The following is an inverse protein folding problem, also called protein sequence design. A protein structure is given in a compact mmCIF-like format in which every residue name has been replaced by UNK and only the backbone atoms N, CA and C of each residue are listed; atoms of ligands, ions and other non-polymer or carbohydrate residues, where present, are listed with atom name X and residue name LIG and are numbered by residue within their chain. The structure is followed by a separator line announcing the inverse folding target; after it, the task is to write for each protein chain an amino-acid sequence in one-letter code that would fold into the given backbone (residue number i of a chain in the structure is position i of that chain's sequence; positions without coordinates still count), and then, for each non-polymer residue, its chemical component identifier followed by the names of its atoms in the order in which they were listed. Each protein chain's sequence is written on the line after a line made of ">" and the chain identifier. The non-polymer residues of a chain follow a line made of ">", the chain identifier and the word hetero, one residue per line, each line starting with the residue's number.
data_IF_005597902105
#
_entry.id   IF_005597902105
#
_cell.length_a   1.000
_cell.length_b   1.000
_cell.length_c   1.000
_cell.angle_alpha   90.00
_cell.angle_beta   90.00
_cell.angle_gamma   90.00
#
_symmetry.space_group_name_H-M   'P 1'
#
loop_
_entity.id
_entity.type
_entity.pdbx_description
1 polymer ?
#
# COMPACT_ATOMS: atom_id res chain seq x y z
N UNK A 1 22.96 4.90 -3.51
CA UNK A 1 22.61 5.93 -4.08
C UNK A 1 20.63 6.95 -3.81
N UNK A 2 20.35 5.68 -2.94
CA UNK A 2 18.65 6.04 -3.16
C UNK A 2 18.35 7.08 -2.25
N UNK A 3 18.58 7.80 -1.54
CA UNK A 3 18.51 9.31 -1.09
C UNK A 3 17.44 10.48 -1.93
N UNK A 4 17.55 10.27 -2.91
CA UNK A 4 16.63 11.19 -4.25
C UNK A 4 15.93 10.40 -4.44
N UNK A 5 15.23 9.39 -4.74
CA UNK A 5 14.33 8.39 -5.16
C UNK A 5 13.57 8.45 -4.57
N UNK A 6 13.19 8.29 -3.02
CA UNK A 6 12.17 8.04 -1.82
C UNK A 6 12.07 9.56 -1.39
N UNK A 7 12.55 10.22 -1.13
CA UNK A 7 12.39 11.79 -1.62
C UNK A 7 11.62 12.46 -2.06
N UNK A 8 11.84 12.08 -3.85
CA UNK A 8 10.81 12.45 -4.60
C UNK A 8 9.88 11.67 -5.50
N UNK A 9 9.66 10.70 -4.76
CA UNK A 9 8.52 9.25 -5.67
C UNK A 9 7.25 9.81 -4.40
N UNK A 10 7.43 10.41 -3.44
CA UNK A 10 6.48 10.88 -2.60
C UNK A 10 6.33 11.78 -2.63
N UNK A 11 5.10 12.43 -3.44
CA UNK A 11 4.60 13.91 -3.87
C UNK A 11 4.97 14.71 -2.78
N UNK A 12 5.09 15.97 -2.66
CA UNK A 12 5.33 16.63 -1.67
C UNK A 12 4.28 17.46 -1.11
N UNK A 13 2.58 17.03 -1.35
CA UNK A 13 1.60 16.98 -0.55
C UNK A 13 1.60 16.47 0.56
N UNK A 14 1.68 15.11 0.35
CA UNK A 14 1.57 14.40 1.55
C UNK A 14 2.53 15.11 3.28
N UNK A 15 3.79 15.45 2.71
CA UNK A 15 4.66 15.95 3.71
C UNK A 15 4.15 17.00 4.08
N UNK A 16 3.20 17.84 3.62
CA UNK A 16 2.38 19.44 3.90
C UNK A 16 1.56 19.39 4.74
N UNK A 17 0.70 17.53 4.90
CA UNK A 17 -0.60 18.12 5.34
C UNK A 17 0.12 17.70 7.06
N UNK A 18 1.50 16.75 7.15
CA UNK A 18 1.39 15.86 8.76
C UNK A 18 2.21 17.19 9.64
N UNK A 19 2.15 18.14 9.51
CA UNK A 19 2.51 19.33 10.10
C UNK A 19 1.43 19.54 11.34
N UNK A 20 0.98 18.46 12.31
CA UNK A 20 0.39 19.02 13.42
C UNK A 20 0.37 17.98 14.17
N UNK A 21 0.52 18.03 15.62
CA UNK A 21 0.83 17.24 16.66
C UNK A 21 -0.47 15.85 16.78
N UNK A 22 -0.01 15.22 17.51
CA UNK A 22 -0.93 13.92 17.79
C UNK A 22 -2.33 14.27 19.16
N UNK A 23 -2.90 13.42 18.35
CA UNK A 23 -4.40 13.58 19.32
C UNK A 23 -4.35 12.09 19.95
N UNK A 24 -3.80 11.97 21.30
CA UNK A 24 -3.57 10.72 21.94
C UNK A 24 -5.52 10.56 22.18
N UNK A 25 -5.93 9.25 21.53
CA UNK A 25 -6.73 8.27 22.23
C UNK A 25 -6.58 7.45 23.29
N UNK A 26 -6.82 7.86 24.21
CA UNK A 26 -7.58 7.07 25.56
C UNK A 26 -7.78 6.17 25.77
N UNK A 27 -7.31 4.63 26.31
CA UNK A 27 -8.73 3.99 26.20
C UNK A 27 -9.31 3.19 27.67
N UNK A 28 -10.37 3.46 27.50
CA UNK A 28 -11.22 2.99 28.62
C UNK A 28 -12.79 2.79 27.80
N UNK A 29 -13.16 1.80 28.18
CA UNK A 29 -14.69 1.55 27.21
C UNK A 29 -14.97 0.19 27.71
N UNK A 30 -15.97 -0.29 28.84
CA UNK A 30 -15.96 -1.90 29.28
C UNK A 30 -17.37 -2.07 28.25
N UNK A 31 -17.47 -3.13 27.42
CA UNK A 31 -18.69 -3.14 26.61
C UNK A 31 -19.47 -4.68 27.67
N UNK A 32 -20.80 -4.19 27.63
CA UNK A 32 -21.53 -4.60 28.44
C UNK A 32 -22.85 -5.15 27.55
N UNK A 33 -23.20 -6.37 27.13
CA UNK A 33 -23.83 -7.26 26.61
C UNK A 33 -25.17 -7.45 26.62
N UNK A 34 -26.23 -6.56 25.93
CA UNK A 34 -27.43 -7.50 26.65
C UNK A 34 -28.05 -7.31 25.16
N UNK A 35 -29.02 -8.42 25.41
CA UNK A 35 -29.91 -9.36 23.98
C UNK A 35 -31.32 -9.00 23.75
N UNK A 36 -31.57 -8.51 22.80
CA UNK A 36 -33.15 -8.62 22.34
C UNK A 36 -33.55 -8.92 21.51
N UNK A 37 -33.85 -9.98 21.01
CA UNK A 37 -34.72 -10.96 19.92
C UNK A 37 -35.77 -9.95 19.40
N UNK A 38 -36.35 -10.12 18.39
CA UNK A 38 -37.61 -9.87 17.48
C UNK A 38 -37.94 -10.09 16.41
N UNK A 39 -38.89 -11.13 16.02
CA UNK A 39 -39.30 -11.54 14.66
C UNK A 39 -39.53 -10.54 13.82
N UNK A 40 -40.04 -10.65 12.63
CA UNK A 40 -40.82 -11.37 11.58
C UNK A 40 -40.37 -11.25 10.25
N UNK A 41 -40.60 -12.82 9.65
CA UNK A 41 -40.77 -13.25 8.28
C UNK A 41 -42.17 -12.42 7.68
N UNK A 42 -41.94 -12.05 6.11
CA UNK A 42 -43.56 -12.37 5.36
C UNK A 42 -42.93 -12.74 3.65
N UNK A 43 -43.91 -13.58 3.47
CA UNK A 43 -44.06 -13.79 2.02
C UNK A 43 -45.63 -14.39 1.89
N UNK A 44 -45.54 -13.81 0.80
CA UNK A 44 -46.37 -14.52 -0.20
C UNK A 44 -47.16 -14.37 -1.69
N UNK A 45 -47.34 -15.96 -1.79
CA UNK A 45 -47.42 -16.21 -3.01
C UNK A 45 -48.45 -15.94 -3.86
N UNK A 46 -48.51 -16.00 -5.04
CA UNK A 46 -50.31 -15.72 -5.90
C UNK A 46 -49.82 -15.96 -6.95
N UNK A 47 -50.31 -17.09 -7.38
CA UNK A 47 -50.18 -17.50 -8.79
C UNK A 47 -52.06 -17.30 -9.27
N UNK A 48 -51.95 -16.68 -10.53
CA UNK A 48 -53.14 -16.44 -10.98
C UNK A 48 -52.81 -16.80 -13.14
N UNK A 49 -53.41 -17.75 -13.44
CA UNK A 49 -53.18 -18.26 -15.04
C UNK A 49 -53.76 -17.41 -15.74
N UNK A 50 -53.38 -17.75 -17.35
CA UNK A 50 -53.92 -17.78 -18.07
C UNK A 50 -54.17 -16.42 -19.90
N UNK A 51 -53.86 -17.19 -20.78
CA UNK A 51 -54.47 -16.51 -22.34
C UNK A 51 -53.55 -15.40 -23.18
N UNK A 52 -53.16 -15.92 -24.23
CA UNK A 52 -52.56 -15.14 -25.34
C UNK A 52 -54.05 -14.91 -26.34
N UNK A 53 -54.03 -13.84 -27.40
CA UNK A 53 -53.21 -14.09 -28.44
C UNK A 53 -53.34 -12.60 -28.81
N UNK A 54 -52.03 -11.84 -30.24
CA UNK A 54 -52.03 -10.74 -30.59
C UNK A 54 -52.68 -10.69 -31.94
N UNK A 55 -53.19 -9.29 -32.51
CA UNK A 55 -52.57 -9.46 -34.08
C UNK A 55 -51.52 -8.28 -34.19
N UNK A 56 -50.92 -8.20 -35.78
CA UNK A 56 -50.10 -7.22 -36.11
C UNK A 56 -50.58 -5.95 -36.35
N UNK A 57 -50.29 -5.09 -37.09
CA UNK A 57 -49.06 -5.18 -38.77
C UNK A 57 -47.97 -3.80 -38.65
N UNK A 58 -47.09 -3.23 -39.33
CA UNK A 58 -46.21 -3.02 -39.33
C UNK A 58 -45.86 -1.44 -40.24
N UNK A 59 -44.69 -1.00 -39.57
CA UNK A 59 -43.27 -0.47 -40.78
C UNK A 59 -43.27 0.03 -41.72
N UNK A 60 -43.37 1.07 -42.33
CA UNK A 60 -42.19 1.87 -42.90
C UNK A 60 -41.38 3.31 -42.36
N UNK A 61 -40.74 3.49 -42.33
CA UNK A 61 -39.24 4.45 -42.38
C UNK A 61 -38.92 4.90 -43.84
N UNK A 62 -38.87 5.91 -43.74
CA UNK A 62 -38.15 6.90 -45.24
C UNK A 62 -38.03 8.49 -44.92
N UNK A 63 -36.81 9.24 -45.03
CA UNK A 63 -35.35 9.30 -45.61
C UNK A 63 -35.75 10.15 -46.05
N UNK A 64 -33.70 11.26 -45.65
CA UNK A 64 -33.78 12.82 -46.03
C UNK A 64 -32.87 12.34 -46.99
N UNK A 65 -32.17 13.82 -47.76
CA UNK A 65 -32.44 15.12 -47.64
C UNK A 65 -33.32 15.46 -49.34
N UNK A 66 -32.66 16.60 -49.96
CA UNK A 66 -32.12 17.74 -49.79
C UNK A 66 -32.49 19.10 -50.51
N UNK A 67 -32.23 20.65 -49.95
CA UNK A 67 -32.30 21.53 -50.78
C UNK A 67 -33.49 22.47 -50.93
N UNK A 68 -33.46 23.68 -50.33
CA UNK A 68 -33.76 24.73 -51.33
C UNK A 68 -32.99 25.90 -51.17
N UNK A 69 -32.02 26.16 -52.70
CA UNK A 69 -31.55 27.32 -52.07
C UNK A 69 -32.40 29.14 -52.22
N UNK A 70 -32.27 29.72 -51.54
CA UNK A 70 -32.58 31.25 -51.91
C UNK A 70 -31.83 32.20 -51.15
N UNK A 71 -30.87 32.79 -52.43
CA UNK A 71 -30.15 33.73 -51.99
C UNK A 71 -31.09 34.95 -52.07
N UNK A 72 -30.65 36.15 -51.33
CA UNK A 72 -31.15 37.49 -50.73
C UNK A 72 -30.52 38.04 -49.95
N UNK A 73 -29.43 38.82 -51.02
CA UNK A 73 -28.69 39.94 -50.28
C UNK A 73 -29.31 41.19 -49.86
N UNK A 74 -29.18 41.35 -48.53
CA UNK A 74 -29.93 42.83 -47.99
C UNK A 74 -28.51 43.13 -46.68
N UNK A 75 -27.83 44.31 -46.79
CA UNK A 75 -27.55 45.57 -46.17
C UNK A 75 -27.34 44.76 -44.87
N UNK A 76 -25.95 45.38 -43.82
CA UNK A 76 -25.36 45.49 -42.65
C UNK A 76 -26.27 46.86 -42.00
N UNK A 77 -26.14 46.56 -40.75
CA UNK A 77 -27.42 47.44 -39.93
C UNK A 77 -27.26 47.32 -38.75
N UNK A 78 -26.38 47.66 -37.70
CA UNK A 78 -26.08 47.13 -36.72
C UNK A 78 -27.01 47.10 -34.98
N UNK A 79 -27.22 46.09 -34.13
CA UNK A 79 -27.83 46.43 -32.63
C UNK A 79 -27.04 44.89 -32.01
N UNK A 80 -27.21 45.86 -30.94
CA UNK A 80 -26.32 45.20 -29.68
C UNK A 80 -27.14 44.22 -28.85
N UNK A 81 -26.11 43.56 -28.07
CA UNK A 81 -25.85 42.57 -26.90
C UNK A 81 -27.05 40.91 -27.60
N UNK A 82 -26.46 39.92 -27.06
CA UNK A 82 -26.60 38.95 -26.47
C UNK A 82 -25.41 38.46 -25.89
N UNK A 83 -25.37 38.60 -24.92
CA UNK A 83 -23.87 38.18 -23.61
C UNK A 83 -24.33 36.65 -23.30
N UNK A 84 -23.14 35.81 -24.16
CA UNK A 84 -23.73 34.34 -24.04
C UNK A 84 -22.69 34.16 -22.95
N UNK A 85 -22.95 33.89 -21.64
CA UNK A 85 -22.80 33.01 -20.62
C UNK A 85 -21.55 32.01 -21.09
N UNK A 86 -20.89 32.16 -21.73
CA UNK A 86 -19.81 30.60 -22.28
C UNK A 86 -19.13 30.59 -20.72
N UNK A 87 -19.89 28.96 -19.93
CA UNK A 87 -19.52 29.01 -18.95
C UNK A 87 -18.09 28.49 -18.54
N UNK A 88 -17.28 29.38 -18.32
CA UNK A 88 -15.85 29.11 -18.27
C UNK A 88 -15.48 27.83 -17.06
N UNK A 89 -15.26 26.66 -17.62
CA UNK A 89 -15.06 25.93 -16.85
C UNK A 89 -13.78 25.76 -16.76
N UNK A 90 -13.39 26.54 -15.64
CA UNK A 90 -12.57 26.45 -14.46
C UNK A 90 -11.70 25.57 -14.40
N UNK A 91 -10.39 25.06 -15.81
CA UNK A 91 -9.83 23.83 -14.85
C UNK A 91 -8.88 23.59 -13.96
N UNK A 92 -9.87 23.85 -12.57
CA UNK A 92 -8.91 23.55 -11.07
C UNK A 92 -7.25 23.03 -11.69
N UNK A 93 -6.48 23.49 -10.94
CA UNK A 93 -4.89 22.84 -11.06
C UNK A 93 -4.97 21.61 -10.26
N UNK A 94 -4.36 20.49 -11.11
CA UNK A 94 -4.14 19.73 -11.22
C UNK A 94 -3.15 19.36 -9.54
N UNK A 95 -2.64 20.00 -8.84
CA UNK A 95 -2.42 19.95 -7.48
C UNK A 95 -3.49 20.02 -6.67
N UNK A 96 -4.27 20.64 -6.70
CA UNK A 96 -5.54 21.13 -5.90
C UNK A 96 -6.07 19.61 -5.92
N UNK A 97 -6.64 19.33 -7.06
CA UNK A 97 -7.00 17.36 -7.52
C UNK A 97 -6.61 16.47 -6.42
N UNK A 98 -4.93 16.12 -5.98
CA UNK A 98 -4.28 15.58 -5.48
C UNK A 98 -4.14 15.85 -3.97
N UNK A 99 -4.43 17.18 -3.81
CA UNK A 99 -4.49 18.06 -2.08
C UNK A 99 -6.04 17.76 -1.82
N UNK A 100 -7.24 17.54 -2.60
CA UNK A 100 -8.38 16.82 -2.45
C UNK A 100 -8.62 15.24 -2.19
N UNK A 101 -7.66 14.37 -2.86
CA UNK A 101 -7.59 13.20 -2.98
C UNK A 101 -6.73 12.34 -1.94
N UNK A 102 -5.65 13.17 -1.31
CA UNK A 102 -4.72 12.88 -0.15
C UNK A 102 -5.72 13.02 1.04
N UNK A 103 -6.20 14.45 0.86
CA UNK A 103 -6.99 14.74 2.35
C UNK A 103 -8.21 13.40 2.82
N UNK A 104 -9.34 12.85 1.68
CA UNK A 104 -9.52 12.10 1.32
C UNK A 104 -9.59 10.69 2.24
N UNK A 105 -8.38 10.46 1.53
CA UNK A 105 -7.86 9.26 1.82
C UNK A 105 -7.23 9.28 3.14
N UNK A 106 -6.71 10.01 3.75
CA UNK A 106 -6.62 10.34 4.99
C UNK A 106 -7.49 9.88 5.71
N UNK A 107 -8.83 10.42 5.89
CA UNK A 107 -9.81 10.76 6.24
C UNK A 107 -11.03 9.37 6.39
N UNK A 108 -10.68 8.64 5.73
CA UNK A 108 -11.02 6.97 5.16
C UNK A 108 -10.47 5.85 5.81
N UNK A 109 -9.14 6.68 6.37
CA UNK A 109 -8.59 5.42 7.44
C UNK A 109 -9.46 5.00 8.81
N UNK A 110 -9.73 6.05 9.36
CA UNK A 110 -10.86 5.68 10.42
C UNK A 110 -11.93 4.65 10.25
N UNK A 111 -12.93 5.14 9.40
CA UNK A 111 -14.08 4.31 8.84
C UNK A 111 -13.39 2.78 7.85
N UNK A 112 -12.43 2.22 7.95
CA UNK A 112 -11.76 0.57 7.64
C UNK A 112 -11.93 0.14 8.83
N UNK A 113 -11.62 0.29 9.85
CA UNK A 113 -12.37 -0.53 10.99
C UNK A 113 -13.59 -1.34 11.18
N UNK A 114 -14.82 -0.36 10.43
CA UNK A 114 -16.40 -0.66 10.64
C UNK A 114 -16.39 -1.35 9.00
N UNK A 115 -16.22 -0.53 7.97
CA UNK A 115 -16.55 -0.54 6.79
C UNK A 115 -15.29 -1.72 5.92
N UNK A 116 -14.46 -1.81 6.21
CA UNK A 116 -13.80 -2.75 5.69
C UNK A 116 -12.50 -1.90 4.66
N UNK A 117 -11.52 -2.21 3.99
CA UNK A 117 -11.07 -1.44 2.57
C UNK A 117 -12.20 -1.48 1.69
N UNK A 118 -12.99 -0.70 1.47
CA UNK A 118 -13.94 -0.39 0.69
C UNK A 118 -13.83 0.73 -0.04
N UNK A 119 -14.64 0.89 -1.34
CA UNK A 119 -15.34 2.57 -1.52
C UNK A 119 -16.41 3.10 -0.61
N UNK A 120 -16.98 2.19 -0.08
CA UNK A 120 -17.96 3.06 1.18
C UNK A 120 -16.74 3.41 2.14
N UNK A 121 -15.92 3.13 2.66
CA UNK A 121 -14.86 4.06 3.26
C UNK A 121 -14.46 4.96 3.09
N UNK A 122 -14.32 5.73 1.43
CA UNK A 122 -13.72 6.35 0.75
C UNK A 122 -15.22 7.63 0.42
N UNK A 123 -16.10 7.17 -0.23
CA UNK A 123 -17.11 8.10 0.04
C UNK A 123 -17.52 8.26 1.63
N UNK A 124 -17.25 7.94 2.80
CA UNK A 124 -17.28 8.56 4.25
C UNK A 124 -16.29 9.35 4.35
N UNK A 125 -15.12 8.79 4.34
CA UNK A 125 -14.10 10.13 4.45
C UNK A 125 -14.24 11.35 3.29
N UNK A 126 -15.08 11.31 2.46
CA UNK A 126 -15.26 12.41 1.53
C UNK A 126 -16.26 13.24 1.73
N UNK A 127 -17.12 12.46 2.75
CA UNK A 127 -18.16 13.38 3.02
C UNK A 127 -17.41 14.44 4.55
N UNK A 128 -16.80 13.69 5.86
CA UNK A 128 -15.76 13.58 6.29
C UNK A 128 -15.19 15.31 6.09
N UNK A 129 -14.35 14.99 5.31
CA UNK A 129 -13.47 16.17 4.76
C UNK A 129 -14.21 17.32 3.77
N UNK A 130 -15.55 17.54 3.69
CA UNK A 130 -16.74 18.17 2.90
C UNK A 130 -16.41 18.03 1.08
N UNK A 131 -15.67 17.34 1.19
CA UNK A 131 -15.81 16.70 -0.42
C UNK A 131 -16.69 15.92 -1.56
N UNK A 132 -17.10 16.40 -2.33
CA UNK A 132 -18.34 15.37 -2.97
C UNK A 132 -17.84 13.89 -3.36
N UNK A 133 -18.68 12.79 -2.52
CA UNK A 133 -18.53 11.25 -3.31
C UNK A 133 -18.41 10.98 -4.17
N UNK A 134 -18.57 12.20 -5.63
CA UNK A 134 -18.08 11.98 -6.98
C UNK A 134 -16.27 11.73 -6.69
N UNK A 135 -15.74 12.59 -5.83
CA UNK A 135 -14.29 12.10 -5.78
C UNK A 135 -14.16 10.73 -6.07
N UNK A 136 -14.30 9.78 -5.67
CA UNK A 136 -14.02 8.63 -5.58
C UNK A 136 -13.97 8.37 -6.75
N UNK A 137 -14.48 7.87 -7.86
CA UNK A 137 -14.48 8.38 -9.17
C UNK A 137 -12.93 8.70 -9.37
N UNK A 138 -12.08 9.56 -9.13
CA UNK A 138 -10.63 9.52 -9.52
C UNK A 138 -9.62 8.78 -9.28
N UNK A 139 -10.26 7.90 -8.05
CA UNK A 139 -9.09 6.64 -7.47
C UNK A 139 -8.53 5.78 -8.45
N UNK A 140 -7.83 5.60 -8.82
CA UNK A 140 -7.07 4.81 -9.77
C UNK A 140 -7.27 3.38 -9.06
N UNK A 141 -8.15 2.65 -9.54
CA UNK A 141 -8.07 0.66 -8.63
C UNK A 141 -8.61 1.39 -7.14
N UNK A 142 -9.17 2.36 -6.80
CA UNK A 142 -10.57 2.48 -5.64
C UNK A 142 -9.91 1.78 -4.63
N UNK A 143 -9.71 1.35 -4.08
CA UNK A 143 -10.10 0.36 -2.53
C UNK A 143 -8.19 0.19 -2.39
N UNK A 144 -7.69 -0.39 -3.77
CA UNK A 144 -6.37 -0.46 -3.71
C UNK A 144 -5.31 1.02 -3.81
N UNK A 145 -6.18 2.01 -3.82
CA UNK A 145 -5.58 3.27 -3.69
C UNK A 145 -5.51 3.77 -1.70
N UNK A 146 -6.18 3.09 -1.67
CA UNK A 146 -6.64 3.31 0.40
C UNK A 146 -5.68 2.33 1.03
N UNK A 147 -5.58 1.38 0.40
CA UNK A 147 -4.46 0.36 0.97
C UNK A 147 -3.01 1.13 0.55
N UNK A 148 -2.93 1.43 -0.71
CA UNK A 148 -0.93 2.19 -0.77
C UNK A 148 -0.90 2.88 -0.37
N UNK A 149 -2.10 4.25 -0.29
CA UNK A 149 -2.13 5.29 0.79
C UNK A 149 -1.47 5.04 2.35
N UNK A 150 -2.37 3.84 2.61
CA UNK A 150 -2.18 3.44 4.23
C UNK A 150 -0.67 3.21 4.55
N UNK A 151 0.11 2.39 3.07
CA UNK A 151 1.20 1.51 3.18
C UNK A 151 2.56 2.47 2.86
N UNK A 152 2.20 3.27 2.33
CA UNK A 152 3.20 5.15 2.12
C UNK A 152 3.27 5.56 3.27
N UNK A 153 2.02 6.02 3.84
CA UNK A 153 1.97 6.35 5.47
C UNK A 153 3.13 5.39 6.40
N UNK A 154 2.59 4.55 6.58
CA UNK A 154 3.32 3.63 7.52
C UNK A 154 4.50 3.49 7.15
N UNK A 155 4.92 3.69 6.02
CA UNK A 155 6.86 4.04 5.61
C UNK A 155 7.37 5.65 5.60
N UNK A 156 6.64 6.08 5.49
CA UNK A 156 6.95 7.77 6.02
C UNK A 156 7.16 7.99 7.17
N UNK A 157 6.14 7.65 8.17
CA UNK A 157 6.49 7.35 9.66
C UNK A 157 7.08 6.58 9.96
N UNK A 158 7.68 5.28 9.40
CA UNK A 158 9.04 4.65 9.83
C UNK A 158 10.36 4.95 9.54
N UNK A 159 10.03 6.10 8.17
CA UNK A 159 11.42 6.82 8.08
C UNK A 159 11.86 8.16 8.92
N UNK A 160 10.68 8.49 9.57
CA UNK A 160 10.59 9.62 10.25
C UNK A 160 10.93 9.19 11.87
N UNK A 161 10.74 8.55 12.05
CA UNK A 161 11.10 7.35 13.21
C UNK A 161 12.98 7.26 13.18
N UNK A 162 13.16 6.94 12.32
CA UNK A 162 14.26 6.30 11.67
C UNK A 162 15.29 7.50 11.53
N UNK A 163 14.87 8.88 11.01
CA UNK A 163 15.79 9.58 11.02
C UNK A 163 15.86 11.02 12.67
N UNK A 164 15.01 10.25 13.50
CA UNK A 164 14.94 10.95 14.82
C UNK A 164 15.31 10.35 16.15
N UNK A 165 15.28 8.45 15.52
CA UNK A 165 15.71 7.59 17.23
C UNK A 165 17.49 7.28 16.72
N UNK A 166 17.99 8.25 17.92
CA UNK A 166 19.61 7.80 18.21
C UNK A 166 19.50 6.67 18.61
N UNK A 167 19.03 6.24 19.49
CA UNK A 167 19.15 5.22 20.34
C UNK A 167 19.64 3.73 19.17
N UNK A 168 18.49 4.01 18.03
CA UNK A 168 18.32 2.76 17.27
C UNK A 168 20.00 2.42 17.08
N UNK A 169 21.20 3.54 17.00
CA UNK A 169 22.29 3.28 16.23
C UNK A 169 22.98 2.50 17.00
N UNK A 170 22.76 2.25 18.54
CA UNK A 170 23.50 1.85 19.73
C UNK A 170 22.87 0.06 19.28
N UNK A 171 21.71 -0.29 18.78
CA UNK A 171 21.41 -1.45 19.15
C UNK A 171 22.56 -2.20 18.08
N UNK A 172 22.76 -3.33 18.09
CA UNK A 172 23.44 -4.31 17.33
C UNK A 172 22.54 -4.72 16.16
N UNK A 173 23.17 -4.99 14.94
CA UNK A 173 22.47 -5.21 13.56
C UNK A 173 20.86 -5.93 13.73
N UNK A 174 20.98 -7.03 14.41
CA UNK A 174 20.06 -7.69 14.52
C UNK A 174 18.35 -7.35 15.42
N UNK A 175 19.06 -6.87 16.32
CA UNK A 175 18.03 -6.07 17.03
C UNK A 175 17.50 -5.01 16.45
N UNK A 176 18.47 -4.27 15.75
CA UNK A 176 18.12 -2.79 15.09
C UNK A 176 16.89 -3.14 13.98
N UNK A 177 16.90 -4.46 13.23
CA UNK A 177 16.46 -5.08 12.31
C UNK A 177 14.96 -5.46 13.35
N UNK A 178 14.80 -5.87 14.30
CA UNK A 178 14.01 -6.49 14.85
C UNK A 178 13.03 -5.18 15.13
N UNK A 179 13.47 -4.75 15.58
CA UNK A 179 12.86 -3.20 16.55
C UNK A 179 12.16 -2.79 15.33
N UNK A 180 13.00 -2.50 14.04
CA UNK A 180 12.51 -2.06 12.85
C UNK A 180 11.29 -2.64 12.39
N UNK A 181 11.27 -3.93 12.33
CA UNK A 181 10.08 -4.63 11.83
C UNK A 181 8.77 -4.41 12.73
N UNK A 182 9.42 -4.76 13.88
CA UNK A 182 8.43 -4.25 14.63
C UNK A 182 7.41 -3.22 14.69
N UNK A 183 8.17 -2.20 15.06
CA UNK A 183 7.57 -0.84 14.45
C UNK A 183 6.65 -0.61 13.59
N UNK A 184 7.31 -1.12 12.36
CA UNK A 184 6.33 -1.13 11.21
C UNK A 184 4.98 -2.15 11.27
N UNK A 185 5.14 -3.36 11.70
CA UNK A 185 3.81 -4.44 12.11
C UNK A 185 2.82 -4.03 13.23
N UNK A 186 3.52 -2.66 14.39
CA UNK A 186 2.45 -2.59 15.44
C UNK A 186 1.71 -1.05 14.47
N UNK A 187 2.14 -0.49 13.58
CA UNK A 187 1.01 0.80 12.96
C UNK A 187 0.05 -0.24 11.91
N UNK A 188 0.10 -1.28 11.63
CA UNK A 188 -1.05 -2.09 10.93
C UNK A 188 -1.87 -2.53 12.42
N UNK A 189 -1.71 -2.49 13.41
CA UNK A 189 -2.09 -3.52 14.91
C UNK A 189 -3.28 -3.07 14.99
N UNK A 190 -3.96 -1.78 15.03
CA UNK A 190 -5.20 -1.25 14.55
C UNK A 190 -6.55 -1.66 13.53
N UNK A 191 -5.92 -2.13 12.49
CA UNK A 191 -6.39 -2.39 11.11
C UNK A 191 -6.26 -4.00 10.81
N UNK A 192 -6.07 -4.72 12.36
CA UNK A 192 -5.53 -6.32 11.89
C UNK A 192 -6.99 -6.79 11.67
N UNK A 193 -7.88 -6.25 12.28
CA UNK A 193 -9.03 -7.40 12.07
C UNK A 193 -9.95 -7.36 10.49
N UNK A 194 -9.09 -6.20 9.48
CA UNK A 194 -9.11 -5.64 8.29
C UNK A 194 -7.95 -6.28 7.36
N UNK A 195 -7.33 -7.44 7.75
CA UNK A 195 -5.76 -6.81 7.29
C UNK A 195 -5.18 -7.88 6.14
N UNK A 196 -6.35 -9.08 6.75
CA UNK A 196 -6.66 -10.27 5.62
C UNK A 196 -7.40 -9.29 4.36
N UNK A 197 -8.07 -8.54 4.65
CA UNK A 197 -8.74 -7.69 3.33
C UNK A 197 -7.33 -6.86 2.68
N UNK A 198 -6.99 -6.06 3.28
CA UNK A 198 -5.87 -5.50 2.39
C UNK A 198 -4.62 -6.21 1.68
N UNK A 199 -4.36 -7.14 2.05
CA UNK A 199 -3.55 -8.35 1.88
C UNK A 199 -3.69 -8.98 0.45
N UNK A 200 -5.24 -9.26 0.58
CA UNK A 200 -6.04 -9.83 -0.65
C UNK A 200 -5.95 -9.41 -1.41
N UNK A 201 -6.73 -7.32 -1.34
CA UNK A 201 -6.09 -6.34 -2.37
C UNK A 201 -4.82 -6.12 -3.27
N UNK A 202 -3.89 -6.04 -2.11
CA UNK A 202 -2.73 -6.19 -2.40
C UNK A 202 -2.13 -7.23 -3.22
N UNK A 203 -2.34 -8.51 -3.44
CA UNK A 203 -2.06 -9.73 -3.80
C UNK A 203 -2.95 -10.04 -5.35
N UNK A 204 -3.29 -8.83 -5.64
CA UNK A 204 -4.32 -8.92 -7.16
C UNK A 204 -3.25 -8.06 -8.20
N UNK A 205 -3.60 -8.74 -9.02
CA UNK A 205 -2.74 -9.04 -10.36
C UNK A 205 -2.34 -7.49 -10.69
N UNK A 206 -3.24 -6.53 -10.60
CA UNK A 206 -3.45 -5.27 -11.27
C UNK A 206 -2.74 -4.52 -10.06
N UNK A 207 -2.39 -4.88 -8.89
CA UNK A 207 -2.01 -3.86 -7.44
C UNK A 207 -0.43 -5.12 -7.37
N UNK A 208 -0.10 -6.11 -7.72
CA UNK A 208 1.10 -6.49 -6.85
C UNK A 208 2.43 -6.14 -7.23
N UNK A 209 2.49 -4.96 -8.33
CA UNK A 209 3.62 -4.46 -8.71
C UNK A 209 3.97 -3.05 -8.36
N UNK A 210 2.83 -2.47 -7.47
CA UNK A 210 2.81 -1.28 -6.37
C UNK A 210 3.20 -1.59 -4.89
N UNK A 211 2.40 -2.92 -4.86
CA UNK A 211 2.45 -3.14 -3.35
C UNK A 211 3.99 -4.08 -3.15
N UNK A 212 4.36 -5.27 -4.31
CA UNK A 212 5.91 -5.41 -4.52
C UNK A 212 6.47 -3.80 -4.15
N UNK A 213 6.56 -3.09 -4.82
CA UNK A 213 7.44 -1.89 -5.05
C UNK A 213 7.52 -1.14 -3.56
N UNK A 214 6.66 -1.37 -2.64
CA UNK A 214 6.10 -0.59 -1.24
C UNK A 214 7.06 -1.46 -0.70
N UNK A 215 7.01 -3.21 -0.34
CA UNK A 215 7.72 -3.80 -0.02
C UNK A 215 9.01 -3.73 -0.03
N UNK A 216 9.47 -3.48 -1.06
CA UNK A 216 10.66 -3.60 -1.59
C UNK A 216 11.78 -1.99 -0.64
N UNK A 217 10.66 -1.02 -0.85
CA UNK A 217 11.13 0.12 -0.07
C UNK A 217 11.34 0.33 1.16
N UNK A 218 9.93 -0.39 1.88
CA UNK A 218 10.67 -0.80 3.28
C UNK A 218 11.88 -1.46 3.13
N UNK A 219 11.48 -2.71 3.15
CA UNK A 219 13.23 -3.47 3.06
C UNK A 219 14.25 -2.57 3.18
N UNK A 220 14.23 -1.69 1.98
CA UNK A 220 15.58 -1.03 1.54
C UNK A 220 16.07 0.12 2.47
N UNK A 221 14.68 0.78 3.06
CA UNK A 221 15.23 1.86 4.22
C UNK A 221 14.91 0.90 5.25
N UNK A 222 14.83 0.00 5.80
CA UNK A 222 15.93 -0.61 7.18
C UNK A 222 16.69 -1.12 6.92
N UNK A 223 17.23 -1.90 5.98
CA UNK A 223 18.72 -2.26 5.59
C UNK A 223 19.45 -0.95 5.53
N UNK A 224 18.99 0.30 5.41
CA UNK A 224 19.63 1.77 5.02
C UNK A 224 19.62 2.57 6.67
N UNK A 225 18.67 1.97 7.46
CA UNK A 225 18.86 2.02 8.84
C UNK A 225 19.81 1.47 9.65
N UNK A 226 20.32 0.51 9.46
CA UNK A 226 21.33 -0.60 9.79
C UNK A 226 22.33 -0.56 9.70
N UNK A 227 23.03 0.17 8.10
CA UNK A 227 24.37 0.59 8.28
C UNK A 227 25.00 -0.57 7.75
N UNK A 228 25.46 -0.67 6.39
CA UNK A 228 26.00 -2.13 5.32
C UNK A 228 27.25 -1.26 5.06
N UNK A 229 28.23 -1.15 5.79
CA UNK A 229 29.58 -1.03 5.40
C UNK A 229 30.50 -1.70 5.76
N UNK A 230 30.13 -3.58 6.00
CA UNK A 230 30.92 -4.27 5.62
C UNK A 230 30.31 -5.53 5.81
N UNK A 231 29.52 -5.79 4.93
CA UNK A 231 28.71 -7.04 4.58
C UNK A 231 28.96 -7.75 2.97
N UNK A 232 29.81 -8.41 2.52
CA UNK A 232 30.28 -9.08 1.32
C UNK A 232 28.08 -9.95 0.18
N UNK A 233 27.70 -9.93 1.33
CA UNK A 233 26.48 -10.82 1.11
C UNK A 233 25.44 -10.03 0.03
N UNK A 234 25.25 -10.16 -0.95
CA UNK A 234 24.12 -9.69 -2.04
C UNK A 234 23.15 -8.72 -1.52
N UNK A 235 22.84 -7.71 -1.82
CA UNK A 235 22.00 -7.29 -1.57
C UNK A 235 20.93 -7.48 -2.05
N UNK A 236 20.54 -8.22 -3.33
CA UNK A 236 19.50 -9.06 -3.70
C UNK A 236 19.52 -10.14 -2.76
N UNK A 237 19.97 -10.75 -2.08
CA UNK A 237 19.50 -11.86 -1.02
C UNK A 237 19.37 -11.10 0.63
N UNK A 238 19.90 -10.20 0.69
CA UNK A 238 20.08 -9.03 1.88
C UNK A 238 18.08 -9.49 2.06
N UNK A 239 17.63 -8.94 0.76
CA UNK A 239 16.38 -7.61 -0.02
C UNK A 239 15.44 -9.74 0.63
N UNK A 240 16.15 -9.92 0.16
CA UNK A 240 15.01 -11.31 -0.58
C UNK A 240 14.17 -11.95 1.39
N UNK A 241 16.00 -12.38 2.17
CA UNK A 241 15.65 -12.13 3.58
C UNK A 241 15.22 -12.08 3.99
N UNK A 242 14.93 -10.28 4.36
CA UNK A 242 14.11 -9.46 5.28
C UNK A 242 12.97 -9.15 4.35
N UNK A 243 12.34 -9.07 3.44
CA UNK A 243 11.08 -9.33 2.71
C UNK A 243 10.45 -10.63 3.25
N UNK A 244 10.88 -11.93 3.11
CA UNK A 244 10.36 -13.38 3.73
C UNK A 244 10.34 -12.83 5.06
N UNK A 245 11.37 -12.54 5.55
CA UNK A 245 10.79 -12.27 7.35
C UNK A 245 9.56 -11.20 7.59
N UNK A 246 9.37 -10.43 6.91
CA UNK A 246 8.48 -9.63 7.45
C UNK A 246 7.02 -10.11 6.98
N UNK A 247 6.83 -10.77 5.40
CA UNK A 247 6.20 -11.22 5.08
C UNK A 247 5.43 -12.46 5.66
N UNK A 248 6.24 -13.37 6.14
CA UNK A 248 6.01 -14.51 7.48
C UNK A 248 5.53 -14.14 8.84
N UNK A 249 6.15 -12.71 9.01
CA UNK A 249 5.87 -12.46 10.12
C UNK A 249 4.13 -11.58 9.94
N UNK A 250 4.23 -10.84 8.90
CA UNK A 250 2.98 -10.13 8.97
C UNK A 250 1.81 -10.98 8.52
N UNK A 251 1.85 -12.37 7.85
CA UNK A 251 0.65 -13.03 7.68
C UNK A 251 0.61 -14.43 9.29
N UNK A 252 1.55 -14.30 10.04
CA UNK A 252 1.78 -14.85 11.32
C UNK A 252 0.65 -14.04 12.50
N UNK A 253 0.90 -12.70 12.06
CA UNK A 253 0.32 -11.59 12.90
C UNK A 253 -1.31 -11.51 12.44
N UNK A 254 -2.21 -11.87 11.59
CA UNK A 254 -3.24 -12.15 11.10
C UNK A 254 -3.90 -13.04 12.04
N UNK A 255 -2.60 -13.90 12.65
CA UNK A 255 -4.14 -14.85 13.29
C UNK A 255 -3.02 -15.29 14.99
N UNK A 256 -2.15 -14.38 15.49
CA UNK A 256 -1.97 -14.19 16.78
C UNK A 256 -3.21 -13.75 17.56
N UNK A 257 -3.24 -14.32 18.75
CA UNK A 257 -4.26 -13.75 19.33
C UNK A 257 -3.87 -13.95 21.00
N UNK A 258 -2.33 -14.28 20.98
CA UNK A 258 -1.60 -13.03 22.55
C UNK A 258 -1.56 -12.07 22.74
N UNK A 259 -1.43 -11.80 24.07
CA UNK A 259 -2.03 -10.27 24.56
C UNK A 259 -0.45 -9.35 23.77
N UNK A 260 -0.65 -8.38 23.25
CA UNK A 260 0.30 -7.54 22.57
C UNK A 260 0.82 -8.33 21.29
N UNK A 261 0.43 -9.07 20.85
CA UNK A 261 1.34 -9.72 19.82
C UNK A 261 2.37 -10.55 20.16
N UNK A 262 2.35 -10.96 21.44
CA UNK A 262 3.41 -11.11 22.23
C UNK A 262 4.56 -12.65 20.75
N UNK A 263 3.93 -13.62 20.68
CA UNK A 263 3.86 -14.34 19.71
C UNK A 263 4.38 -14.35 18.66
N UNK A 264 3.61 -13.28 17.73
CA UNK A 264 4.50 -12.40 16.69
C UNK A 264 5.62 -12.26 17.01
N UNK A 265 5.94 -11.05 17.81
CA UNK A 265 7.28 -10.85 18.38
C UNK A 265 8.52 -11.63 18.54
N UNK A 266 7.96 -13.15 19.19
CA UNK A 266 8.66 -14.17 19.55
C UNK A 266 8.91 -14.77 18.25
N UNK A 267 8.22 -14.91 17.37
CA UNK A 267 8.34 -15.71 15.67
C UNK A 267 9.18 -14.96 15.01
N UNK A 268 9.18 -13.26 15.13
CA UNK A 268 9.97 -12.74 14.22
C UNK A 268 11.80 -12.62 14.95
N UNK A 269 11.87 -12.36 15.71
CA UNK A 269 13.39 -12.33 17.18
C UNK A 269 14.06 -14.05 16.59
N UNK A 270 12.47 -14.98 16.38
CA UNK A 270 13.52 -16.32 16.12
C UNK A 270 13.75 -16.58 14.62
N UNK A 271 12.94 -15.68 13.67
CA UNK A 271 13.54 -15.57 12.23
C UNK A 271 15.06 -14.49 11.90
N UNK A 272 14.57 -13.38 12.70
CA UNK A 272 15.68 -12.59 13.15
C UNK A 272 17.16 -13.39 13.05
N UNK A 273 17.14 -13.86 13.82
CA UNK A 273 18.25 -14.99 14.94
C UNK A 273 18.48 -15.78 13.95
N UNK A 274 17.55 -16.98 13.22
CA UNK A 274 17.54 -18.05 11.96
C UNK A 274 19.15 -17.10 11.01
N UNK A 275 18.39 -15.99 10.33
CA UNK A 275 19.05 -15.42 9.24
C UNK A 275 20.47 -14.68 9.41
N UNK A 276 20.87 -14.32 10.60
CA UNK A 276 22.03 -13.60 11.27
C UNK A 276 22.85 -14.78 11.38
N UNK A 277 22.65 -15.89 11.92
CA UNK A 277 23.15 -17.44 12.05
C UNK A 277 23.39 -17.92 10.75
N UNK A 278 22.27 -18.16 10.10
CA UNK A 278 22.98 -18.59 8.84
C UNK A 278 23.90 -18.07 8.34
N UNK A 279 23.92 -16.28 8.15
CA UNK A 279 25.13 -15.99 7.80
C UNK A 279 26.27 -15.96 8.28
N UNK A 280 26.24 -15.91 9.72
CA UNK A 280 27.91 -16.33 10.38
C UNK A 280 28.44 -17.50 9.98
N UNK A 281 27.56 -18.95 9.62
CA UNK A 281 27.71 -20.20 9.40
C UNK A 281 28.42 -19.77 7.91
N UNK A 282 27.49 -19.44 6.95
CA UNK A 282 28.38 -18.95 5.81
C UNK A 282 29.51 -18.45 5.22
N UNK A 283 29.53 -17.60 5.91
CA UNK A 283 31.45 -16.80 6.09
C UNK A 283 32.25 -17.43 7.01
N UNK A 284 32.13 -18.53 7.67
CA UNK A 284 32.79 -19.56 8.61
C UNK A 284 33.43 -20.84 7.37
N UNK A 285 31.91 -20.95 6.48
CA UNK A 285 32.41 -21.99 5.54
C UNK A 285 33.19 -21.98 4.49
N UNK A 286 33.19 -20.53 3.60
CA UNK A 286 33.85 -20.02 3.27
C UNK A 286 35.01 -19.64 3.34
N UNK A 287 35.41 -19.01 4.81
CA UNK A 287 36.84 -18.77 5.08
C UNK A 287 37.66 -20.42 5.35
N UNK A 288 36.86 -21.31 6.03
CA UNK A 288 37.53 -22.71 6.02
C UNK A 288 37.83 -23.26 4.50
N UNK A 289 36.78 -23.23 4.13
CA UNK A 289 37.36 -23.51 2.15
C UNK A 289 38.31 -22.46 1.75
N UNK A 290 38.37 -21.11 1.68
CA UNK A 290 39.51 -20.45 1.09
C UNK A 290 41.14 -21.12 1.76
N UNK A 291 40.71 -21.37 3.74
CA UNK A 291 42.11 -21.64 4.17
C UNK A 291 42.66 -23.22 3.64
N UNK A 292 41.43 -24.05 3.49
CA UNK A 292 42.30 -25.11 3.14
C UNK A 292 42.56 -25.20 1.66
N UNK A 293 42.06 -24.55 0.56
CA UNK A 293 42.84 -24.16 -0.78
C UNK A 293 43.92 -23.60 -0.81
N UNK A 294 44.09 -22.41 -0.35
CA UNK A 294 45.46 -21.84 0.09
C UNK A 294 46.38 -23.27 0.94
N UNK A 295 46.19 -23.64 1.58
CA UNK A 295 47.05 -24.92 2.28
C UNK A 295 47.39 -25.88 1.78
N UNK A 296 46.12 -26.43 0.99
CA UNK A 296 46.63 -27.44 0.00
C UNK A 296 47.43 -27.33 -1.51
N UNK A 297 47.32 -26.18 -1.46
CA UNK A 297 47.84 -25.13 -2.97
C UNK A 297 49.79 -24.63 -2.53
N UNK A 298 50.33 -24.42 -1.15
CA UNK A 298 51.08 -24.22 -0.66
C UNK A 298 52.28 -25.67 -0.08
N UNK A 299 51.89 -26.40 0.23
CA UNK A 299 51.53 -28.01 0.05
C UNK A 299 52.23 -28.87 -0.55
N UNK A 300 51.98 -29.03 -1.63
CA UNK A 300 51.80 -29.34 -3.01
C UNK A 300 52.87 -28.60 -3.97
N UNK A 301 52.85 -27.49 -3.94
CA UNK A 301 53.89 -26.49 -4.70
C UNK A 301 55.38 -27.11 -3.77
N UNK A 302 55.26 -27.25 -2.28
CA UNK A 302 56.89 -27.41 -2.03
C UNK A 302 56.76 -29.02 -1.63
N UNK A 303 56.20 -29.80 -2.27
CA UNK A 303 56.15 -31.35 -2.61
C UNK A 303 56.93 -31.98 -4.00
N UNK A 304 56.24 -30.85 -4.92
CA UNK A 304 56.92 -30.87 -6.21
C UNK A 304 58.18 -30.68 -6.14
N UNK A 305 58.18 -29.59 -6.01
CA UNK A 305 59.90 -28.76 -5.94
C UNK A 305 60.70 -29.74 -5.41
N UNK A 306 60.07 -30.35 -4.05
CA UNK A 306 61.58 -31.71 -3.51
C UNK A 306 61.39 -33.02 -4.33
N UNK A 307 60.79 -33.22 -5.15
CA UNK A 307 60.37 -34.35 -6.09
C UNK A 307 61.22 -34.24 -7.43
N UNK A 308 61.16 -32.98 -7.87
CA UNK A 308 62.23 -32.56 -8.67
C UNK A 308 63.61 -31.65 -8.82
N UNK A 309 63.56 -31.88 -8.06
CA UNK A 309 65.18 -31.46 -7.76
C UNK A 309 66.28 -32.68 -6.85
N UNK A 310 66.17 -33.15 -8.24
CA UNK A 310 67.20 -34.68 -7.77
C UNK A 310 67.80 -35.45 -8.72
#
# INVERSE_FOLDING_TARGET
>A
MCRSAAKRLLPAVYRRIYSRPELAISSSGTLTVNNSTRFMTSAATGNLTDQNPTPANPIPVDSIPVNYTASSSFKEEGRTHHHEKSSSRTKRPKAHYKDEEARVLSASLPHVLRLGWTETALISGARDVGVSPSIVGSFPRKEAALVEYFMDECLERLIDIIESAEDLKNLIPSERVAKLVKIRLETQAPYISKWAQALSIQAQPLNVPTSFKQRAMLVDEIWHAVGDDASEIDWYVKRTILGGIYSTTELYMLTDSSPDFRDTWAFLDARIKDAFDLKKTAQEAQRLAEAVGAGMGGSLQGFMQRVFTR
#
